data_IF_851246915778
#
_entry.id   IF_851246915778
#
_cell.length_a   1.000
_cell.length_b   1.000
_cell.length_c   1.000
_cell.angle_alpha   90.00
_cell.angle_beta   90.00
_cell.angle_gamma   90.00
#
_symmetry.space_group_name_H-M   'P 1'
#
loop_
_entity.id
_entity.type
_entity.pdbx_description
1 polymer ?
#
# COMPACT_ATOMS: atom_id res chain seq x y z
N UNK A 1 -0.87 58.34 5.49
CA UNK A 1 0.36 58.85 5.41
C UNK A 1 0.88 59.68 6.98
N UNK A 2 2.18 58.67 7.26
CA UNK A 2 2.73 59.25 8.29
C UNK A 2 4.14 58.13 8.37
N UNK A 3 5.58 58.73 8.40
CA UNK A 3 6.23 58.56 8.11
C UNK A 3 7.04 57.68 8.32
N UNK A 4 8.24 56.82 7.77
CA UNK A 4 9.45 56.05 7.85
C UNK A 4 10.11 56.51 8.51
N UNK A 5 10.94 54.82 8.92
CA UNK A 5 12.00 54.67 9.43
C UNK A 5 12.96 55.38 10.92
N UNK A 6 13.52 55.19 11.47
CA UNK A 6 15.07 54.45 11.39
C UNK A 6 16.06 54.46 12.43
N UNK A 7 16.53 53.48 12.74
CA UNK A 7 17.82 52.45 13.26
C UNK A 7 17.52 51.98 14.81
N UNK A 8 18.68 51.77 15.66
CA UNK A 8 19.62 50.53 15.20
C UNK A 8 20.02 49.75 16.23
N UNK A 9 20.38 48.59 16.70
CA UNK A 9 20.98 48.24 17.74
C UNK A 9 21.88 48.52 18.78
N UNK A 10 22.20 48.57 20.18
CA UNK A 10 23.35 47.43 20.54
C UNK A 10 22.94 47.66 22.22
N UNK A 11 23.39 46.55 22.50
CA UNK A 11 24.11 46.02 23.83
C UNK A 11 24.22 44.78 24.30
N UNK A 12 25.15 44.24 24.16
CA UNK A 12 25.02 42.60 24.72
C UNK A 12 25.07 42.56 26.45
N UNK A 13 24.55 41.50 26.51
CA UNK A 13 25.39 40.84 28.17
C UNK A 13 24.68 40.76 29.21
N UNK A 14 23.92 39.78 30.02
CA UNK A 14 24.37 39.41 30.83
C UNK A 14 24.09 38.10 30.99
N UNK A 15 24.97 36.96 31.28
CA UNK A 15 24.93 35.48 31.38
C UNK A 15 24.09 34.99 32.84
N UNK A 16 23.21 34.66 33.21
CA UNK A 16 23.13 33.68 34.60
C UNK A 16 22.14 32.70 33.83
N UNK A 17 23.31 31.61 35.00
CA UNK A 17 22.94 30.29 34.66
C UNK A 17 22.19 29.54 35.61
N UNK A 18 21.48 28.63 35.03
CA UNK A 18 21.47 27.16 36.06
C UNK A 18 20.41 27.38 37.21
N UNK A 19 19.19 26.78 36.86
CA UNK A 19 18.93 25.65 37.42
C UNK A 19 16.73 25.05 37.06
N UNK A 20 16.59 24.03 36.71
CA UNK A 20 15.17 23.84 36.87
C UNK A 20 14.94 23.05 35.11
N UNK A 21 15.07 21.59 35.37
CA UNK A 21 14.21 20.70 34.76
C UNK A 21 12.93 21.42 32.96
N UNK A 22 13.11 20.99 32.14
CA UNK A 22 12.83 20.00 31.29
C UNK A 22 11.53 20.20 31.52
N UNK A 23 10.92 19.84 30.40
CA UNK A 23 10.20 18.53 29.51
C UNK A 23 9.12 19.12 28.12
N UNK A 24 9.38 17.94 27.16
CA UNK A 24 8.67 18.44 25.96
C UNK A 24 9.71 18.90 24.57
N UNK A 25 10.83 18.58 24.30
CA UNK A 25 11.31 18.40 22.93
C UNK A 25 11.18 16.95 22.64
N UNK A 26 10.80 16.15 22.74
CA UNK A 26 11.92 14.60 21.95
C UNK A 26 10.85 13.26 21.94
N UNK A 27 10.44 13.73 20.74
CA UNK A 27 9.49 12.25 20.63
C UNK A 27 9.76 11.43 18.74
N UNK A 28 10.03 12.00 17.61
CA UNK A 28 10.50 11.47 16.46
C UNK A 28 12.08 10.69 16.78
N UNK A 29 12.56 9.51 17.66
CA UNK A 29 13.09 8.84 17.33
C UNK A 29 13.45 7.48 17.89
N UNK A 30 12.26 6.65 17.95
CA UNK A 30 12.34 5.21 18.15
C UNK A 30 12.28 4.10 16.71
N UNK A 31 13.07 4.56 16.02
CA UNK A 31 13.96 3.08 15.25
C UNK A 31 14.49 2.78 15.80
N UNK A 32 14.47 1.59 16.81
CA UNK A 32 15.33 0.51 17.41
C UNK A 32 16.24 -0.15 16.11
N UNK A 33 17.28 -0.77 16.15
CA UNK A 33 18.00 -0.96 15.33
C UNK A 33 17.63 -2.50 14.33
N UNK A 34 17.05 -1.79 13.42
CA UNK A 34 16.90 -3.22 12.44
C UNK A 34 17.64 -3.78 12.45
N UNK A 35 17.96 -5.28 13.46
CA UNK A 35 18.75 -6.38 12.69
C UNK A 35 18.90 -6.26 11.15
N UNK A 36 20.18 -6.36 10.44
CA UNK A 36 20.29 -6.67 9.16
C UNK A 36 20.06 -7.57 9.17
N UNK A 37 19.39 -8.46 8.16
CA UNK A 37 19.25 -9.90 7.92
C UNK A 37 20.54 -10.58 6.98
N UNK A 38 20.98 -11.49 7.49
CA UNK A 38 22.49 -11.44 6.48
C UNK A 38 21.35 -11.57 5.39
N UNK A 39 22.28 -10.95 4.33
CA UNK A 39 22.00 -11.18 2.87
C UNK A 39 23.08 -11.93 2.15
N UNK A 40 22.62 -13.28 1.85
CA UNK A 40 23.40 -14.40 1.44
C UNK A 40 24.25 -13.90 0.14
N UNK A 41 24.85 -14.01 -0.66
CA UNK A 41 25.81 -13.42 -1.87
C UNK A 41 24.49 -13.96 -3.50
N UNK A 42 23.54 -14.81 -2.46
CA UNK A 42 22.63 -15.14 -4.14
C UNK A 42 21.16 -14.55 -3.67
N UNK A 43 20.98 -13.83 -2.77
CA UNK A 43 19.69 -13.32 -2.98
C UNK A 43 19.47 -11.89 -3.31
N UNK A 44 19.20 -12.38 -4.58
CA UNK A 44 19.08 -11.16 -5.67
C UNK A 44 17.47 -10.47 -4.74
N UNK A 45 17.62 -9.31 -4.12
CA UNK A 45 16.86 -8.50 -3.48
C UNK A 45 15.22 -8.34 -4.50
N UNK A 46 14.53 -8.92 -3.38
CA UNK A 46 13.26 -8.93 -4.07
C UNK A 46 12.63 -7.84 -4.51
N UNK A 47 12.05 -7.02 -5.00
CA UNK A 47 11.64 -5.70 -5.57
C UNK A 47 10.50 -5.29 -4.47
N UNK A 48 10.82 -4.01 -3.93
CA UNK A 48 9.52 -3.83 -2.65
C UNK A 48 7.97 -4.18 -2.89
N UNK A 49 7.42 -4.66 -1.86
CA UNK A 49 6.09 -4.98 -2.53
C UNK A 49 5.44 -4.00 -2.98
N UNK A 50 4.27 -4.35 -4.47
CA UNK A 50 4.13 -3.58 -5.23
C UNK A 50 2.88 -3.00 -4.71
N UNK A 51 2.19 -2.28 -4.13
CA UNK A 51 0.85 -1.83 -4.10
C UNK A 51 0.10 -1.84 -5.45
N UNK A 52 -0.60 -2.96 -5.44
CA UNK A 52 -1.53 -3.85 -6.29
C UNK A 52 -1.31 -3.35 -7.79
N UNK A 53 -0.19 -3.52 -8.61
CA UNK A 53 -0.21 -3.62 -9.97
C UNK A 53 0.56 -2.18 -10.57
N UNK A 54 0.78 -1.27 -9.67
CA UNK A 54 1.07 0.56 -9.74
C UNK A 54 2.50 0.20 -10.61
N UNK A 55 3.85 -0.82 -10.75
CA UNK A 55 4.46 -0.70 -11.41
C UNK A 55 3.71 -1.08 -12.62
N UNK A 56 2.89 -2.50 -12.67
CA UNK A 56 2.86 -2.70 -14.32
C UNK A 56 2.35 -2.00 -14.99
N UNK A 57 1.47 -1.19 -14.08
CA UNK A 57 0.27 -0.17 -15.21
C UNK A 57 1.23 0.97 -15.32
N UNK A 58 2.46 1.33 -15.38
CA UNK A 58 3.54 1.93 -16.32
C UNK A 58 4.47 1.18 -17.20
N UNK A 59 4.04 0.06 -17.34
CA UNK A 59 5.13 -0.54 -18.45
C UNK A 59 4.61 -0.51 -20.13
N UNK A 60 5.50 -0.22 -20.43
CA UNK A 60 5.20 -0.69 -22.24
C UNK A 60 5.09 -2.19 -22.15
N UNK A 61 4.56 -2.66 -23.56
CA UNK A 61 4.18 -4.23 -24.18
C UNK A 61 5.58 -4.77 -23.93
N UNK A 62 6.94 -4.25 -24.04
CA UNK A 62 7.91 -4.92 -24.55
C UNK A 62 8.49 -4.88 -23.14
N UNK A 63 8.28 -4.01 -21.97
CA UNK A 63 8.82 -4.38 -20.92
C UNK A 63 7.70 -5.06 -20.34
N UNK A 64 6.80 -5.61 -20.38
CA UNK A 64 5.61 -6.11 -19.44
C UNK A 64 5.77 -7.62 -20.22
N UNK A 65 6.41 -7.86 -21.18
CA UNK A 65 6.63 -9.14 -22.27
C UNK A 65 8.45 -9.70 -21.38
N UNK A 66 9.13 -8.47 -21.48
CA UNK A 66 10.38 -9.13 -20.70
C UNK A 66 10.41 -9.07 -19.22
N UNK A 67 9.36 -8.71 -18.43
CA UNK A 67 8.89 -9.15 -17.03
C UNK A 67 8.22 -10.62 -17.05
N UNK A 68 8.15 -10.96 -17.85
CA UNK A 68 7.22 -12.11 -18.02
C UNK A 68 5.50 -12.17 -17.90
N UNK A 69 5.25 -11.24 -18.14
CA UNK A 69 3.70 -10.62 -18.21
C UNK A 69 2.86 -10.66 -19.11
N UNK A 70 1.62 -10.45 -19.28
CA UNK A 70 0.83 -10.63 -20.46
C UNK A 70 0.34 -9.08 -20.82
N UNK A 71 0.46 -8.21 -21.98
CA UNK A 71 -0.07 -7.08 -22.45
C UNK A 71 -1.33 -7.46 -22.92
N UNK A 72 -2.54 -7.11 -22.46
CA UNK A 72 -3.88 -7.55 -22.92
C UNK A 72 -4.63 -6.35 -22.25
N UNK A 73 -5.79 -6.10 -22.85
CA UNK A 73 -7.27 -5.62 -22.43
C UNK A 73 -7.27 -5.95 -21.15
N UNK A 74 -7.51 -4.82 -20.18
CA UNK A 74 -8.00 -5.00 -18.40
C UNK A 74 -9.15 -4.80 -18.72
N UNK A 75 -9.52 -3.76 -19.82
CA UNK A 75 -11.16 -3.50 -20.07
C UNK A 75 -11.56 -2.67 -21.36
N UNK A 76 -12.49 -2.29 -21.78
CA UNK A 76 -12.92 -2.11 -23.23
C UNK A 76 -12.36 -1.55 -23.93
N UNK A 77 -11.48 -0.41 -23.33
CA UNK A 77 -10.77 1.02 -23.60
C UNK A 77 -9.22 0.99 -23.03
N UNK A 78 -8.92 0.12 -22.67
CA UNK A 78 -7.38 0.66 -21.64
C UNK A 78 -6.73 -1.29 -21.81
N UNK A 79 -5.46 -1.01 -22.23
CA UNK A 79 -4.24 -2.23 -22.34
C UNK A 79 -3.34 -2.13 -21.30
N UNK A 80 -2.81 -3.21 -20.31
CA UNK A 80 -2.02 -2.08 -19.26
C UNK A 80 -1.35 -4.10 -18.93
N UNK A 81 -0.38 -3.67 -18.54
CA UNK A 81 0.57 -5.07 -18.24
C UNK A 81 -0.34 -5.76 -16.96
N UNK A 82 -0.27 -7.49 -17.19
CA UNK A 82 -0.81 -8.11 -15.79
C UNK A 82 0.60 -9.04 -15.77
N UNK A 83 1.35 -9.00 -14.66
CA UNK A 83 2.26 -9.34 -14.10
C UNK A 83 1.99 -10.59 -13.07
N UNK A 84 2.15 -11.61 -13.29
CA UNK A 84 1.85 -12.90 -12.53
C UNK A 84 2.86 -12.54 -10.77
N UNK A 85 1.99 -12.44 -9.64
CA UNK A 85 2.82 -12.52 -8.44
C UNK A 85 3.77 -13.78 -8.27
N UNK A 86 4.78 -14.07 -7.89
CA UNK A 86 5.34 -15.38 -7.45
C UNK A 86 4.94 -15.96 -6.44
N UNK A 87 4.25 -15.62 -5.37
CA UNK A 87 3.30 -16.04 -4.42
C UNK A 87 1.65 -16.37 -4.55
N UNK A 88 1.40 -16.61 -5.99
CA UNK A 88 -0.14 -16.48 -6.17
C UNK A 88 -0.50 -17.50 -5.23
N UNK A 89 -1.54 -17.32 -4.43
CA UNK A 89 -2.63 -18.57 -4.20
C UNK A 89 -2.21 -19.22 -2.84
N UNK A 90 -1.19 -18.51 -2.18
CA UNK A 90 -0.78 -19.06 -0.79
C UNK A 90 -2.08 -18.62 0.21
N UNK A 91 -1.67 -18.95 0.90
CA UNK A 91 -3.05 -18.32 2.44
C UNK A 91 -2.33 -17.39 2.89
N UNK A 92 -2.36 -16.73 3.73
CA UNK A 92 -2.24 -15.57 4.10
C UNK A 92 -3.10 -14.84 5.02
N UNK A 93 -2.81 -14.47 6.40
CA UNK A 93 -3.94 -13.43 6.87
C UNK A 93 -2.97 -11.64 7.06
N UNK A 94 -2.20 -11.84 6.49
CA UNK A 94 -1.76 -10.06 6.32
C UNK A 94 -1.14 -9.95 5.06
N UNK A 95 -1.15 -8.76 4.28
CA UNK A 95 -0.86 -8.21 2.94
C UNK A 95 0.75 -8.17 3.05
N UNK A 96 1.25 -7.62 4.49
CA UNK A 96 2.64 -7.96 4.25
C UNK A 96 3.43 -9.26 4.12
N UNK A 97 2.54 -10.56 3.74
CA UNK A 97 3.27 -11.74 3.95
C UNK A 97 3.11 -12.38 2.03
N UNK A 98 2.35 -11.46 1.37
CA UNK A 98 2.45 -11.21 0.20
C UNK A 98 2.98 -9.99 -0.83
N UNK A 99 3.46 -10.54 -1.83
CA UNK A 99 3.76 -9.56 -3.25
C UNK A 99 3.10 -8.32 -3.57
N UNK A 100 1.51 -8.73 -3.57
CA UNK A 100 0.78 -8.17 -4.45
C UNK A 100 -0.79 -7.95 -3.28
N UNK A 101 -0.24 -8.00 -1.91
CA UNK A 101 -1.28 -8.19 -0.88
C UNK A 101 -2.16 -9.66 -0.54
N UNK A 102 -2.61 -9.65 0.90
CA UNK A 102 -3.73 -10.54 0.73
C UNK A 102 -4.99 -10.72 0.75
N UNK A 103 -5.27 -11.11 0.09
CA UNK A 103 -7.84 -10.76 -0.07
C UNK A 103 -8.21 -12.37 0.11
N UNK A 104 -9.77 -11.76 0.21
CA UNK A 104 -10.64 -12.45 0.72
C UNK A 104 -11.68 -12.27 0.05
N UNK A 105 -12.08 -13.36 -0.51
CA UNK A 105 -13.52 -13.66 -1.73
C UNK A 105 -14.88 -13.61 -1.39
N UNK A 106 -15.26 -13.68 -0.06
CA UNK A 106 -16.50 -13.78 0.69
C UNK A 106 -16.30 -13.04 2.03
N UNK A 107 -17.00 -12.90 2.61
CA UNK A 107 -17.34 -12.14 3.48
C UNK A 107 -16.66 -12.74 5.36
N UNK A 108 -17.28 -14.30 4.89
CA UNK A 108 -16.77 -15.12 6.20
C UNK A 108 -15.16 -15.39 6.59
N UNK A 109 -14.72 -15.18 5.46
CA UNK A 109 -13.13 -15.26 4.95
C UNK A 109 -12.37 -14.16 5.56
N UNK A 110 -13.26 -12.86 4.91
CA UNK A 110 -12.77 -11.44 5.71
C UNK A 110 -12.78 -11.17 6.73
N UNK A 111 -13.84 -11.49 7.32
CA UNK A 111 -14.20 -11.35 9.14
C UNK A 111 -12.88 -12.43 10.01
N UNK A 112 -13.01 -13.51 8.95
CA UNK A 112 -12.35 -14.78 9.87
C UNK A 112 -10.50 -13.98 9.68
N UNK A 113 -10.25 -13.16 9.29
CA UNK A 113 -9.47 -12.89 8.44
C UNK A 113 -8.18 -13.36 8.04
N UNK A 114 -8.72 -13.89 6.85
CA UNK A 114 -8.01 -15.34 6.16
C UNK A 114 -8.47 -14.69 4.25
N UNK A 115 -7.39 -15.18 3.81
CA UNK A 115 -7.18 -15.04 2.52
C UNK A 115 -6.15 -15.90 1.35
N UNK A 116 -6.06 -15.27 0.48
CA UNK A 116 -4.99 -15.72 -0.30
C UNK A 116 -4.22 -14.37 -1.01
N UNK A 117 -2.52 -14.87 -1.40
CA UNK A 117 -2.19 -13.72 -2.33
C UNK A 117 -2.95 -13.61 -3.69
N UNK A 118 -2.30 -12.53 -3.92
CA UNK A 118 -2.83 -12.20 -5.49
C UNK A 118 -2.44 -12.95 -6.32
N UNK A 119 -2.68 -13.06 -6.99
CA UNK A 119 -2.59 -13.94 -8.23
C UNK A 119 -2.12 -12.90 -9.74
N UNK A 120 -2.37 -11.37 -9.60
CA UNK A 120 -1.71 -11.10 -10.78
C UNK A 120 -1.65 -9.29 -10.41
N UNK A 121 -0.80 -8.38 -11.09
CA UNK A 121 -1.51 -6.83 -10.89
C UNK A 121 -2.58 -6.63 -11.45
N UNK A 122 -3.45 -7.55 -11.64
CA UNK A 122 -4.78 -7.24 -12.35
C UNK A 122 -5.90 -7.49 -11.29
N UNK A 123 -6.50 -6.44 -10.26
CA UNK A 123 -7.53 -7.65 -9.27
C UNK A 123 -8.87 -7.44 -10.89
N UNK A 124 -9.29 -8.82 -10.62
CA UNK A 124 -10.40 -8.75 -11.40
C UNK A 124 -11.51 -9.72 -10.41
N UNK A 125 -13.13 -9.56 -10.95
CA UNK A 125 -13.80 -10.16 -9.72
C UNK A 125 -14.43 -9.12 -7.88
N UNK A 126 -14.66 -10.12 -7.62
CA UNK A 126 -14.94 -9.43 -6.05
C UNK A 126 -13.81 -9.98 -5.56
N UNK A 127 -13.01 -8.90 -4.17
CA UNK A 127 -12.13 -9.12 -3.37
C UNK A 127 -11.57 -8.30 -2.59
N UNK A 128 -11.65 -8.35 -1.20
CA UNK A 128 -11.86 -7.50 -0.08
C UNK A 128 -10.06 -7.88 0.31
N UNK A 129 -9.35 -6.64 1.04
CA UNK A 129 -8.22 -7.14 1.48
C UNK A 129 -8.63 -7.39 3.04
N UNK A 130 -7.97 -8.58 3.47
CA UNK A 130 -7.80 -8.92 4.73
C UNK A 130 -7.80 -7.98 5.34
N UNK A 131 -8.21 -7.29 6.69
CA UNK A 131 -8.61 -6.02 7.35
C UNK A 131 -9.41 -5.08 7.25
N UNK A 132 -9.49 -5.70 5.61
CA UNK A 132 -10.79 -4.75 5.39
C UNK A 132 -12.47 -5.31 6.24
N UNK A 133 -13.72 -3.98 5.76
CA UNK A 133 -14.67 -4.21 5.82
C UNK A 133 -15.89 -4.16 4.74
N UNK A 134 -15.19 -4.02 3.56
CA UNK A 134 -15.66 -4.47 2.50
C UNK A 134 -14.84 -5.05 1.51
N UNK A 135 -15.51 -5.41 0.72
CA UNK A 135 -15.55 -6.12 -0.90
C UNK A 135 -15.76 -5.57 -1.59
N UNK A 136 -14.49 -5.35 -2.61
CA UNK A 136 -14.85 -4.64 -3.91
C UNK A 136 -14.51 -5.17 -4.93
N UNK A 137 -16.41 -5.14 -5.96
CA UNK A 137 -16.11 -6.72 -6.68
C UNK A 137 -15.97 -5.20 -8.44
N UNK A 138 -14.78 -5.27 -8.96
CA UNK A 138 -14.92 -5.08 -10.25
C UNK A 138 -15.65 -5.76 -11.39
N UNK A 139 -16.52 -5.25 -12.07
CA UNK A 139 -17.39 -6.10 -13.45
C UNK A 139 -17.47 -4.65 -14.70
N UNK A 140 -16.68 -5.11 -15.55
CA UNK A 140 -16.89 -4.27 -16.52
C UNK A 140 -16.47 -2.80 -16.93
N UNK A 141 -15.24 -2.49 -16.10
CA UNK A 141 -15.29 -1.17 -15.65
C UNK A 141 -16.44 -0.54 -14.69
N UNK A 142 -16.82 -1.25 -13.37
CA UNK A 142 -17.67 -0.81 -12.21
C UNK A 142 -17.40 -1.08 -11.21
N UNK A 143 -16.86 -0.17 -10.49
CA UNK A 143 -16.45 -0.54 -9.04
C UNK A 143 -17.71 -0.74 -8.24
N UNK A 144 -18.06 -1.66 -7.31
CA UNK A 144 -19.16 -2.02 -6.76
C UNK A 144 -18.55 -2.28 -5.10
N UNK A 145 -18.24 -1.67 -4.36
CA UNK A 145 -17.93 -1.50 -3.08
C UNK A 145 -19.44 -2.27 -1.84
N UNK A 146 -18.78 -3.60 -1.30
CA UNK A 146 -19.84 -4.40 -1.12
C UNK A 146 -19.51 -4.07 0.39
N UNK A 147 -20.75 -4.21 1.28
CA UNK A 147 -20.33 -4.29 2.54
C UNK A 147 -21.59 -5.83 3.29
N UNK A 148 -21.24 -6.36 4.49
CA UNK A 148 -21.95 -7.50 4.91
C UNK A 148 -23.76 -7.45 4.31
N UNK A 149 -24.28 -5.98 4.88
CA UNK A 149 -25.56 -6.00 4.78
C UNK A 149 -26.07 -5.83 3.38
N UNK A 150 -24.96 -5.34 2.80
CA UNK A 150 -25.46 -4.85 0.90
C UNK A 150 -26.02 -5.37 0.37
N UNK A 151 -27.52 -4.70 0.05
CA UNK A 151 -28.35 -5.39 -0.24
C UNK A 151 -28.65 -5.21 -2.03
N UNK A 152 -27.58 -4.86 -2.30
CA UNK A 152 -27.05 -5.06 -3.77
C UNK A 152 -26.95 -6.67 -4.60
N UNK A 153 -27.53 -6.84 -5.20
CA UNK A 153 -27.69 -8.23 -6.06
C UNK A 153 -26.38 -8.18 -6.51
N UNK A 154 -25.06 -7.15 -6.73
CA UNK A 154 -24.18 -7.98 -7.12
C UNK A 154 -23.16 -8.49 -6.04
N UNK A 155 -23.57 -7.98 -4.46
CA UNK A 155 -22.54 -8.58 -3.61
C UNK A 155 -23.87 -9.94 -3.01
N UNK A 156 -25.00 -10.56 -3.49
CA UNK A 156 -25.63 -11.57 -3.24
C UNK A 156 -24.45 -12.70 -2.50
N UNK A 157 -23.66 -12.97 -3.81
CA UNK A 157 -23.14 -14.35 -3.77
C UNK A 157 -21.79 -14.43 -2.59
N UNK A 158 -21.65 -13.09 -1.91
CA UNK A 158 -20.36 -12.79 -1.06
C UNK A 158 -20.38 -12.86 0.33
N UNK A 159 -22.02 -13.50 0.55
CA UNK A 159 -22.20 -13.83 2.24
C UNK A 159 -22.49 -15.05 2.92
#
# INVERSE_FOLDING_TARGET
MRPAAVAAAVAAAAVAAVAGLALFTEALDDAGPVRAVPQGPDAVARPPPDPIGERAALMTESECAAGGGEWRWVNAFFKSCVLPYPDAGKECTASSECEGGCFAHDFDSLEAGVGTCLATTYRSGCMGEVGASTIDCLYDDIMVSCTRDSTDPECEGLR
#
